data_IF_448313867102
#
_entry.id   IF_448313867102
#
_cell.length_a   1.000
_cell.length_b   1.000
_cell.length_c   1.000
_cell.angle_alpha   90.00
_cell.angle_beta   90.00
_cell.angle_gamma   90.00
#
_symmetry.space_group_name_H-M   'P 1'
#
loop_
_entity.id
_entity.type
_entity.pdbx_description
1 polymer ?
#
# COMPACT_ATOMS: atom_id res chain seq x y z
N UNK A 1 4.03 17.26 -0.29
CA UNK A 1 4.23 17.01 1.03
C UNK A 1 5.62 17.08 1.56
N UNK A 2 6.33 17.53 2.95
CA UNK A 2 7.45 17.40 3.32
C UNK A 2 8.25 15.81 3.25
N UNK A 3 8.92 15.78 2.18
CA UNK A 3 9.69 14.24 2.33
C UNK A 3 9.69 13.39 4.06
N UNK A 4 8.82 12.43 3.64
CA UNK A 4 8.31 11.55 4.37
C UNK A 4 10.05 10.94 5.33
N UNK A 5 11.16 11.24 4.76
CA UNK A 5 12.37 10.93 5.30
C UNK A 5 12.91 11.88 6.33
N UNK A 6 12.49 13.13 5.96
CA UNK A 6 12.70 14.39 6.88
C UNK A 6 11.69 14.23 7.58
N UNK A 7 10.38 14.02 7.83
CA UNK A 7 9.42 14.01 8.54
C UNK A 7 9.79 13.05 9.70
N UNK A 8 10.38 11.46 9.15
CA UNK A 8 11.15 10.60 10.65
C UNK A 8 11.97 11.35 11.42
N UNK A 9 13.01 12.01 10.27
CA UNK A 9 14.32 12.57 10.98
C UNK A 9 13.91 13.60 12.16
N UNK A 10 12.83 14.21 11.85
CA UNK A 10 12.11 15.32 12.99
C UNK A 10 11.04 14.77 13.86
N UNK A 11 10.84 13.40 13.85
CA UNK A 11 10.24 13.08 15.12
C UNK A 11 11.11 11.98 15.79
N UNK A 12 12.03 11.70 15.01
CA UNK A 12 13.11 11.26 16.28
C UNK A 12 14.49 12.37 17.25
N UNK A 13 14.28 13.49 16.63
CA UNK A 13 14.87 14.56 17.03
C UNK A 13 14.11 15.52 18.38
N UNK A 14 12.67 14.83 18.41
CA UNK A 14 11.57 14.84 19.41
C UNK A 14 10.60 16.40 18.72
N UNK A 15 11.02 16.85 17.47
CA UNK A 15 10.00 17.65 17.16
C UNK A 15 8.58 17.01 17.03
N UNK A 16 7.63 18.07 17.37
CA UNK A 16 6.49 17.67 16.73
C UNK A 16 6.35 18.20 15.46
N UNK A 17 6.25 16.89 14.83
CA UNK A 17 5.65 16.85 13.35
C UNK A 17 4.26 16.67 12.99
N UNK A 18 3.36 17.40 12.41
CA UNK A 18 1.71 17.33 11.74
C UNK A 18 1.44 16.22 11.17
N UNK A 19 1.35 15.45 11.75
CA UNK A 19 0.34 13.95 10.71
C UNK A 19 -0.12 14.04 9.74
N UNK A 20 0.70 14.14 8.41
CA UNK A 20 0.21 13.78 7.27
C UNK A 20 -0.31 12.93 6.36
N UNK A 21 -1.10 12.56 6.06
CA UNK A 21 -1.83 11.13 5.15
C UNK A 21 -0.46 11.05 4.18
N UNK A 22 0.23 9.99 4.35
CA UNK A 22 1.28 9.93 3.08
C UNK A 22 0.48 9.72 1.65
N UNK A 23 1.04 10.16 0.78
CA UNK A 23 0.91 10.24 -0.90
C UNK A 23 0.67 8.46 -1.48
N UNK A 24 -0.07 7.53 -2.03
CA UNK A 24 0.18 6.73 -2.78
C UNK A 24 0.48 6.93 -4.01
N UNK A 25 1.58 6.56 -4.44
CA UNK A 25 2.10 6.58 -5.89
C UNK A 25 1.83 5.73 -6.65
N UNK A 26 1.52 5.29 -7.81
CA UNK A 26 1.42 4.27 -8.36
C UNK A 26 2.24 4.19 -9.59
N UNK A 27 3.07 3.15 -10.26
CA UNK A 27 3.36 2.96 -11.56
C UNK A 27 1.81 2.77 -12.67
N UNK A 28 1.52 3.55 -13.40
CA UNK A 28 0.36 3.79 -14.40
C UNK A 28 0.80 2.63 -15.65
N UNK A 29 2.26 2.24 -16.13
CA UNK A 29 2.71 1.49 -16.61
C UNK A 29 2.85 0.18 -16.27
N UNK A 30 2.76 -0.25 -15.07
CA UNK A 30 2.81 -1.55 -14.48
C UNK A 30 1.39 -2.45 -15.02
N UNK A 31 2.04 -3.70 -15.05
CA UNK A 31 0.85 -4.53 -15.74
C UNK A 31 0.04 -5.06 -15.06
N UNK A 32 0.65 -5.04 -13.62
CA UNK A 32 -1.00 -5.02 -12.33
C UNK A 32 -1.92 -4.41 -12.42
N UNK A 33 -1.42 -3.13 -12.73
CA UNK A 33 -2.21 -1.87 -12.48
C UNK A 33 -3.06 -1.42 -13.58
N UNK A 34 -2.48 -1.74 -14.88
CA UNK A 34 -3.66 -2.21 -15.74
C UNK A 34 -4.64 -3.17 -15.94
N UNK A 35 -4.16 -4.14 -15.42
CA UNK A 35 -5.16 -4.67 -14.89
C UNK A 35 -6.21 -4.44 -13.89
N UNK A 36 -5.87 -4.30 -12.54
CA UNK A 36 -7.50 -3.62 -12.06
C UNK A 36 -7.76 -3.23 -12.53
N UNK A 37 -6.86 -1.88 -13.23
CA UNK A 37 -8.22 -1.28 -14.14
C UNK A 37 -8.91 -1.11 -14.99
N UNK A 38 -8.73 -2.23 -15.99
CA UNK A 38 -9.51 -3.06 -16.66
C UNK A 38 -10.75 -3.53 -15.89
N UNK A 39 -10.68 -4.46 -14.66
CA UNK A 39 -11.39 -4.84 -13.80
C UNK A 39 -11.94 -4.19 -13.18
N UNK A 40 -11.63 -3.22 -12.54
CA UNK A 40 -12.70 -1.67 -11.97
C UNK A 40 -13.71 -1.31 -13.68
N UNK A 41 -12.88 -1.44 -14.48
CA UNK A 41 -13.99 -0.93 -15.62
C UNK A 41 -15.50 -1.41 -16.06
N UNK A 42 -15.07 -3.10 -15.51
CA UNK A 42 -15.73 -3.85 -15.62
C UNK A 42 -16.64 -4.29 -14.34
N UNK A 43 -16.74 -3.34 -13.12
CA UNK A 43 -17.39 -3.71 -12.00
C UNK A 43 -16.70 -4.52 -11.21
N UNK A 44 -15.60 -4.95 -11.29
CA UNK A 44 -15.25 -5.94 -10.85
C UNK A 44 -14.56 -5.52 -9.04
N UNK A 45 -14.42 -5.90 -8.37
CA UNK A 45 -14.37 -5.75 -6.79
C UNK A 45 -12.63 -5.78 -6.74
N UNK A 46 -11.97 -5.16 -6.31
CA UNK A 46 -10.37 -4.87 -6.87
C UNK A 46 -9.87 -4.66 -4.75
N UNK A 47 -10.67 -4.54 -3.80
CA UNK A 47 -10.64 -4.43 -2.83
C UNK A 47 -9.35 -5.03 -1.72
N UNK A 48 -9.51 -6.58 -1.87
CA UNK A 48 -7.70 -7.21 -1.40
C UNK A 48 -6.97 -7.00 -1.83
N UNK A 49 -6.79 -6.34 -3.64
CA UNK A 49 -5.24 -6.61 -4.46
C UNK A 49 -5.07 -5.00 -3.79
N UNK A 50 -6.21 -3.78 -3.82
CA UNK A 50 -5.83 -2.70 -3.44
C UNK A 50 -5.19 -2.28 -1.86
N UNK A 51 -5.39 -3.19 -1.20
CA UNK A 51 -4.95 -3.67 0.16
C UNK A 51 -3.67 -3.39 0.38
N UNK A 52 -3.70 -4.89 -0.22
CA UNK A 52 -2.15 -5.51 -0.34
C UNK A 52 -1.30 -4.65 -1.06
N UNK A 53 -1.63 -3.73 -2.54
CA UNK A 53 -0.71 -2.74 -2.92
C UNK A 53 0.07 -1.50 -1.65
N UNK A 54 -1.33 -1.31 -0.64
CA UNK A 54 -0.87 -0.20 0.57
C UNK A 54 0.18 -0.38 1.37
N UNK A 55 -0.04 -2.04 1.44
CA UNK A 55 0.68 -2.40 2.78
C UNK A 55 2.06 -2.96 2.13
N UNK A 56 2.36 -3.32 0.91
CA UNK A 56 3.51 -3.22 0.25
C UNK A 56 4.38 -2.09 -0.02
N UNK A 57 3.65 -0.81 -0.06
CA UNK A 57 3.91 0.03 -0.42
C UNK A 57 4.13 0.81 1.27
N UNK A 58 4.13 0.65 2.21
CA UNK A 58 4.46 0.67 3.45
C UNK A 58 5.48 0.48 3.79
N UNK A 59 5.77 -1.27 3.31
CA UNK A 59 7.00 -2.32 3.63
C UNK A 59 7.90 -1.55 2.61
N UNK A 60 7.88 -1.04 1.57
CA UNK A 60 8.89 -0.67 0.64
C UNK A 60 9.48 0.65 1.59
N UNK A 61 8.91 1.70 2.12
CA UNK A 61 9.10 2.55 2.88
C UNK A 61 9.58 2.39 4.21
N UNK A 62 9.86 1.01 4.67
CA UNK A 62 10.00 0.57 5.75
C UNK A 62 9.59 0.47 7.14
N UNK A 63 7.66 0.30 6.58
CA UNK A 63 6.87 0.97 7.58
C UNK A 63 6.53 -0.45 7.57
N UNK A 64 5.69 -0.70 9.02
CA UNK A 64 4.73 -2.10 9.67
C UNK A 64 3.42 -1.83 8.34
N UNK A 65 2.79 -2.73 7.72
CA UNK A 65 1.60 -2.97 7.58
C UNK A 65 0.90 -2.49 9.19
N UNK A 66 -0.18 -1.53 8.53
CA UNK A 66 -0.65 -1.11 9.96
C UNK A 66 -1.77 -2.20 10.81
N UNK A 67 -2.10 -3.32 9.80
CA UNK A 67 -2.80 -4.64 10.25
C UNK A 67 -2.19 -5.81 9.95
N UNK A 68 -0.78 -6.09 10.68
CA UNK A 68 0.38 -7.28 9.83
C UNK A 68 -0.53 -8.59 9.81
N UNK A 69 -1.43 -9.20 10.64
CA UNK A 69 -2.49 -10.29 10.50
C UNK A 69 -3.38 -10.56 9.34
N UNK A 70 -3.84 -9.07 9.33
CA UNK A 70 -4.91 -8.49 8.44
C UNK A 70 -4.27 -8.79 6.72
N UNK A 71 -3.33 -8.17 6.79
CA UNK A 71 -2.27 -7.98 5.30
C UNK A 71 -2.03 -9.60 5.26
N UNK A 72 -1.54 -10.46 6.08
CA UNK A 72 -0.76 -11.78 6.14
C UNK A 72 -2.40 -12.97 5.35
N UNK A 73 -3.20 -12.74 5.79
CA UNK A 73 -4.43 -13.07 5.76
C UNK A 73 -5.28 -13.04 4.61
N UNK A 74 -5.17 -11.56 4.20
CA UNK A 74 -5.55 -11.39 2.69
C UNK A 74 -4.94 -11.41 1.53
N UNK A 75 -3.53 -11.47 1.73
CA UNK A 75 -2.45 -12.20 0.73
C UNK A 75 -3.10 -13.73 0.80
N UNK A 76 -2.63 -14.04 1.31
CA UNK A 76 -2.99 -15.58 1.32
C UNK A 76 -4.02 -16.23 0.87
N UNK A 77 -5.47 -15.50 1.41
CA UNK A 77 -6.34 -15.60 0.24
C UNK A 77 -6.37 -15.32 -1.06
N UNK A 78 -5.29 -14.34 -1.19
CA UNK A 78 -5.51 -13.79 -2.88
C UNK A 78 -4.77 -14.68 -3.52
N UNK A 79 -3.62 -15.27 -2.62
CA UNK A 79 -2.68 -15.97 -3.92
C UNK A 79 -3.81 -17.64 -3.88
N UNK A 80 -4.09 -18.03 -2.92
CA UNK A 80 -5.21 -19.30 -2.93
C UNK A 80 -5.81 -19.04 -3.91
N UNK A 81 -6.62 -18.07 -4.45
CA UNK A 81 -7.71 -17.82 -5.46
C UNK A 81 -6.70 -17.80 -6.77
N UNK A 82 -5.48 -17.38 -6.93
CA UNK A 82 -4.78 -17.25 -8.48
C UNK A 82 -4.45 -18.57 -8.50
N UNK A 83 -4.40 -19.77 -7.77
CA UNK A 83 -3.94 -21.23 -7.96
C UNK A 83 -2.38 -21.01 -8.23
N UNK A 84 -1.73 -20.67 -7.56
CA UNK A 84 -0.35 -20.65 -7.47
C UNK A 84 -0.14 -22.05 -6.23
#
# INVERSE_FOLDING_TARGET
GPDLQLQRLLRRSGQAVPDLAPVLEINAAHPLIRDLAARVARDEAIDDVALILLDVARIQDGESPKDPAGFASRLTATLARAGV
#
